data_IF_883638046245
#
_entry.id   IF_883638046245
#
_cell.length_a   1.000
_cell.length_b   1.000
_cell.length_c   1.000
_cell.angle_alpha   90.00
_cell.angle_beta   90.00
_cell.angle_gamma   90.00
#
_symmetry.space_group_name_H-M   'P 1'
#
loop_
_entity.id
_entity.type
_entity.pdbx_description
1 polymer ?
#
# COMPACT_ATOMS: atom_id res chain seq x y z
N UNK A 1 22.62 7.15 17.34
CA UNK A 1 21.50 7.13 18.18
C UNK A 1 20.85 6.04 17.56
N UNK A 2 21.09 4.60 17.84
CA UNK A 2 20.36 3.27 17.02
C UNK A 2 18.95 3.61 16.87
N UNK A 3 18.39 3.46 16.29
CA UNK A 3 17.38 3.60 15.20
C UNK A 3 16.62 1.85 15.71
N UNK A 4 15.54 1.83 16.70
CA UNK A 4 14.73 0.35 16.96
C UNK A 4 14.23 0.22 15.73
N UNK A 5 14.82 -0.80 14.83
CA UNK A 5 13.91 -1.53 13.72
C UNK A 5 12.95 -2.86 14.44
N UNK A 6 11.84 -3.03 13.64
CA UNK A 6 10.87 -4.07 13.86
C UNK A 6 10.88 -5.08 12.84
N UNK A 7 11.41 -6.31 13.34
CA UNK A 7 11.71 -7.27 12.56
C UNK A 7 9.71 -7.80 11.80
N UNK A 8 9.64 -7.82 10.51
CA UNK A 8 8.76 -8.87 10.59
C UNK A 8 8.60 -9.87 10.38
N UNK A 9 7.63 -10.31 11.11
CA UNK A 9 7.97 -12.00 10.91
C UNK A 9 7.14 -12.64 9.97
N UNK A 10 7.12 -13.58 9.18
CA UNK A 10 6.61 -13.95 8.07
C UNK A 10 5.14 -14.24 8.44
N UNK A 11 4.39 -14.21 7.34
CA UNK A 11 2.65 -14.15 8.10
C UNK A 11 2.65 -16.20 7.62
N UNK A 12 1.95 -16.04 8.87
CA UNK A 12 1.44 -17.39 9.04
C UNK A 12 0.10 -17.47 7.71
N UNK A 13 -0.03 -19.14 7.40
CA UNK A 13 -1.01 -18.88 6.52
C UNK A 13 -2.39 -18.49 6.48
N UNK A 14 -2.83 -17.54 5.15
CA UNK A 14 -3.96 -16.31 6.09
C UNK A 14 -5.31 -17.58 6.80
N UNK A 15 -6.04 -16.80 7.47
CA UNK A 15 -7.00 -17.64 7.69
C UNK A 15 -8.32 -17.38 7.41
N UNK A 16 -9.50 -17.83 7.44
CA UNK A 16 -10.59 -17.96 6.19
C UNK A 16 -11.32 -16.39 6.88
N UNK A 17 -11.02 -15.93 7.90
CA UNK A 17 -11.34 -14.50 7.99
C UNK A 17 -10.82 -13.59 7.47
N UNK A 18 -9.69 -13.65 7.16
CA UNK A 18 -8.87 -12.23 6.76
C UNK A 18 -8.76 -12.73 4.66
N UNK A 19 -9.11 -13.91 4.55
CA UNK A 19 -9.92 -13.86 3.14
C UNK A 19 -11.13 -13.65 2.78
N UNK A 20 -11.89 -13.52 3.64
CA UNK A 20 -13.07 -13.06 3.56
C UNK A 20 -12.91 -11.22 3.30
N UNK A 21 -12.09 -10.78 4.21
CA UNK A 21 -11.76 -9.32 4.29
C UNK A 21 -11.56 -8.73 2.96
N UNK A 22 -10.38 -9.33 2.41
CA UNK A 22 -9.60 -9.10 1.32
C UNK A 22 -10.51 -9.45 0.24
N UNK A 23 -11.83 -9.93 0.07
CA UNK A 23 -12.59 -10.73 -1.62
C UNK A 23 -13.73 -9.74 -1.12
N UNK A 24 -14.21 -9.05 0.40
CA UNK A 24 -15.67 -7.52 0.48
C UNK A 24 -14.98 -6.48 0.18
N UNK A 25 -13.27 -6.29 0.01
CA UNK A 25 -12.58 -4.99 -0.14
C UNK A 25 -12.58 -4.70 -2.07
N UNK A 26 -12.07 -6.02 -2.57
CA UNK A 26 -12.34 -5.93 -4.41
C UNK A 26 -13.72 -5.97 -4.31
N UNK A 27 -14.77 -6.35 -3.89
CA UNK A 27 -15.87 -6.14 -4.28
C UNK A 27 -16.92 -4.69 -4.27
N UNK A 28 -16.13 -4.10 -3.75
CA UNK A 28 -16.77 -2.88 -2.97
C UNK A 28 -15.73 -1.89 -3.53
N UNK A 29 -14.64 -2.07 -4.01
CA UNK A 29 -13.74 -1.12 -4.95
C UNK A 29 -13.83 -1.26 -6.41
N UNK A 30 -14.22 -2.46 -6.94
CA UNK A 30 -14.20 -2.69 -8.34
C UNK A 30 -15.36 -1.71 -9.25
N UNK A 31 -15.91 -1.86 -8.72
CA UNK A 31 -16.70 -0.38 -9.53
C UNK A 31 -16.09 1.14 -9.41
N UNK A 32 -16.04 1.44 -8.36
CA UNK A 32 -14.69 3.45 -8.27
C UNK A 32 -14.07 3.12 -8.80
N UNK A 33 -12.92 1.66 -9.34
CA UNK A 33 -11.91 2.18 -9.63
C UNK A 33 -12.26 1.33 -11.41
N UNK A 34 -13.24 0.81 -11.93
CA UNK A 34 -13.32 0.85 -12.94
C UNK A 34 -14.05 1.86 -13.58
N UNK A 35 -14.79 2.90 -12.70
CA UNK A 35 -15.05 4.34 -13.01
C UNK A 35 -14.12 4.97 -13.52
N UNK A 36 -13.16 5.29 -13.02
CA UNK A 36 -12.34 6.16 -12.45
C UNK A 36 -12.60 7.40 -12.13
N UNK A 37 -13.47 7.26 -11.24
CA UNK A 37 -13.92 8.23 -10.29
C UNK A 37 -13.82 8.09 -8.97
N UNK A 38 -12.13 7.86 -8.50
CA UNK A 38 -11.50 8.00 -7.57
C UNK A 38 -11.69 9.17 -6.71
N UNK A 39 -11.90 9.46 -5.61
CA UNK A 39 -11.61 10.58 -4.99
C UNK A 39 -10.08 10.44 -4.71
N UNK A 40 -9.58 11.36 -4.38
CA UNK A 40 -8.10 12.04 -4.14
C UNK A 40 -7.19 10.57 -3.48
N UNK A 41 -6.00 9.90 -4.75
CA UNK A 41 -6.09 8.28 -4.91
C UNK A 41 -5.36 8.02 -3.94
N UNK A 42 -4.67 9.05 -3.19
CA UNK A 42 -4.00 8.86 -1.43
C UNK A 42 -5.09 8.75 -0.27
N UNK A 43 -6.29 8.64 -0.65
CA UNK A 43 -7.27 8.41 0.76
C UNK A 43 -7.60 7.19 0.67
N UNK A 44 -7.89 7.06 -1.07
CA UNK A 44 -8.17 5.39 -1.22
C UNK A 44 -7.21 4.18 -1.13
N UNK A 45 -5.96 4.52 -1.13
CA UNK A 45 -5.43 3.64 -0.86
C UNK A 45 -5.52 3.47 0.71
N UNK A 46 -5.38 4.82 1.44
CA UNK A 46 -5.20 4.49 3.09
C UNK A 46 -7.09 3.54 3.18
N UNK A 47 -8.07 3.83 2.65
CA UNK A 47 -9.30 3.37 3.00
C UNK A 47 -9.37 1.93 2.81
N UNK A 48 -8.24 1.06 1.35
CA UNK A 48 -8.28 -0.08 0.69
C UNK A 48 -7.43 -0.77 1.99
N UNK A 49 -6.69 -0.52 2.26
CA UNK A 49 -5.50 -0.53 3.44
C UNK A 49 -6.89 -1.02 4.71
N UNK A 50 -7.41 0.32 5.43
CA UNK A 50 -8.01 -0.14 6.42
C UNK A 50 -8.98 -1.46 6.09
N UNK A 51 -9.97 -1.56 4.79
CA UNK A 51 -11.07 -2.79 4.67
C UNK A 51 -10.38 -3.67 4.66
N UNK A 52 -9.10 -4.26 4.28
CA UNK A 52 -8.48 -4.95 4.60
C UNK A 52 -7.96 -5.76 6.03
N UNK A 53 -7.39 -4.84 7.10
CA UNK A 53 -7.01 -4.77 7.88
C UNK A 53 -8.07 -4.74 9.01
N UNK A 54 -9.03 -4.10 8.82
CA UNK A 54 -10.43 -4.15 9.27
C UNK A 54 -9.84 -3.41 10.51
N UNK A 55 -9.86 -3.70 11.80
CA UNK A 55 -10.12 -3.21 13.12
C UNK A 55 -8.85 -2.63 13.47
N UNK A 56 -7.76 -3.31 13.22
CA UNK A 56 -6.36 -3.52 13.41
C UNK A 56 -6.01 -2.18 14.05
N UNK A 57 -4.95 -1.47 14.49
CA UNK A 57 -4.34 -0.49 15.46
C UNK A 57 -3.13 0.51 13.86
N UNK A 58 -3.38 -0.35 12.82
CA UNK A 58 -2.33 0.38 11.91
C UNK A 58 -3.14 0.16 10.32
N UNK A 59 -4.41 -0.20 10.44
CA UNK A 59 -5.07 -0.27 9.63
C UNK A 59 -5.44 0.86 9.13
N UNK A 60 -5.28 1.34 7.75
CA UNK A 60 -5.10 2.50 7.10
C UNK A 60 -4.81 3.81 7.57
N UNK A 61 -3.02 3.66 8.72
CA UNK A 61 -2.24 4.25 9.38
C UNK A 61 -1.23 4.01 8.51
N UNK A 62 -0.02 5.34 7.94
CA UNK A 62 1.45 5.23 7.56
C UNK A 62 2.15 4.34 8.31
N UNK A 63 2.95 3.80 8.29
CA UNK A 63 3.84 3.17 9.42
C UNK A 63 4.78 4.54 9.96
N UNK A 64 5.08 4.55 11.45
CA UNK A 64 5.54 5.71 12.12
C UNK A 64 7.10 4.89 12.64
N UNK A 65 7.61 3.54 12.17
CA UNK A 65 9.09 3.15 12.62
C UNK A 65 9.09 2.43 11.35
N UNK A 66 10.35 2.54 11.72
CA UNK A 66 11.27 1.52 10.69
C UNK A 66 11.62 -0.03 11.06
N UNK A 67 11.21 -0.49 9.78
CA UNK A 67 10.74 -1.67 9.40
C UNK A 67 11.91 -2.49 8.65
N UNK A 68 12.07 -4.24 8.64
CA UNK A 68 12.76 -4.98 8.41
C UNK A 68 12.21 -5.75 7.60
N UNK A 69 11.92 -6.29 5.92
CA UNK A 69 11.15 -7.35 5.50
C UNK A 69 12.07 -8.25 5.17
N UNK A 70 12.20 -9.11 5.72
CA UNK A 70 13.35 -10.63 5.28
C UNK A 70 14.52 -10.37 6.37
N UNK A 71 15.42 -10.58 5.73
CA UNK A 71 17.16 -10.51 6.10
C UNK A 71 17.71 -9.67 5.38
N UNK A 72 17.62 -9.44 4.03
CA UNK A 72 17.70 -8.59 3.02
C UNK A 72 17.61 -7.38 3.03
N UNK A 73 16.44 -6.90 3.08
CA UNK A 73 15.69 -5.74 2.22
C UNK A 73 15.57 -4.71 3.85
N UNK A 74 15.91 -3.68 3.69
CA UNK A 74 15.64 -2.74 4.69
C UNK A 74 14.63 -1.46 3.55
N UNK A 75 13.50 -1.34 3.91
CA UNK A 75 12.86 -0.29 2.94
C UNK A 75 13.24 1.23 3.42
N UNK A 76 12.91 2.18 2.78
CA UNK A 76 13.24 3.70 3.34
C UNK A 76 12.91 4.11 4.64
N UNK A 77 13.67 5.12 5.25
CA UNK A 77 13.44 5.47 6.49
C UNK A 77 11.60 5.76 7.01
N UNK A 78 10.78 5.94 7.58
CA UNK A 78 9.85 5.70 8.51
C UNK A 78 9.28 7.44 7.83
N UNK A 79 10.19 7.91 8.13
CA UNK A 79 10.09 9.87 8.24
C UNK A 79 10.24 10.03 7.04
N UNK A 80 10.34 9.41 5.61
CA UNK A 80 10.11 9.84 4.51
C UNK A 80 9.30 9.27 3.77
N UNK A 81 8.74 7.98 4.31
CA UNK A 81 7.32 7.26 3.98
C UNK A 81 6.18 8.50 3.03
N UNK A 82 5.85 9.24 4.27
CA UNK A 82 4.60 10.40 3.67
C UNK A 82 4.86 10.57 2.44
N UNK A 83 6.13 12.01 2.16
CA UNK A 83 6.53 12.86 1.30
C UNK A 83 6.68 11.58 -0.35
N UNK A 84 7.20 10.50 0.07
CA UNK A 84 7.40 9.40 -0.65
C UNK A 84 6.16 8.73 -1.03
N UNK A 85 5.28 8.80 -0.68
CA UNK A 85 3.53 7.76 -0.83
C UNK A 85 2.48 9.59 -1.53
N UNK A 86 3.41 10.44 -1.38
CA UNK A 86 2.79 12.24 -2.43
C UNK A 86 3.63 11.85 -3.61
N UNK A 87 4.56 11.79 -3.92
CA UNK A 87 5.05 11.48 -5.01
C UNK A 87 4.27 10.31 -5.75
N UNK A 88 4.73 9.21 -5.60
CA UNK A 88 3.69 7.93 -6.35
C UNK A 88 2.84 8.31 -6.28
N UNK A 89 1.33 8.49 -5.47
CA UNK A 89 0.25 9.23 -5.94
C UNK A 89 0.45 10.37 -7.14
N UNK A 90 0.92 11.24 -6.65
CA UNK A 90 1.18 12.11 -7.94
C UNK A 90 1.82 11.55 -9.46
N UNK A 91 2.53 10.80 -9.56
CA UNK A 91 3.14 10.09 -10.24
C UNK A 91 1.55 8.55 -11.38
N UNK A 92 0.89 8.30 -10.17
CA UNK A 92 -0.07 7.61 -11.12
C UNK A 92 -0.84 8.41 -11.27
N UNK A 93 -1.69 9.80 -10.81
CA UNK A 93 -2.43 10.41 -11.52
C UNK A 93 -2.05 10.70 -12.64
N UNK A 94 -0.57 11.40 -12.90
CA UNK A 94 0.44 11.75 -14.32
C UNK A 94 0.15 10.77 -15.07
N UNK A 95 0.47 9.04 -14.65
CA UNK A 95 0.42 8.13 -15.94
C UNK A 95 -0.85 7.65 -16.40
N UNK A 96 -1.58 7.73 -15.40
CA UNK A 96 -3.34 7.44 -15.43
C UNK A 96 -3.78 8.70 -16.95
N UNK A 97 -3.25 9.63 -16.59
CA UNK A 97 -3.91 10.60 -17.84
C UNK A 97 -2.81 11.11 -18.61
N UNK A 98 -1.71 10.05 -19.34
CA UNK A 98 -0.70 10.58 -19.63
C UNK A 98 -1.17 8.92 -20.75
N UNK A 99 -1.46 8.44 -20.48
CA UNK A 99 -1.94 6.99 -20.60
C UNK A 99 -0.63 6.58 -21.89
N UNK A 100 0.34 6.74 -21.69
CA UNK A 100 1.53 5.90 -22.39
C UNK A 100 2.15 4.55 -22.83
N UNK A 101 1.84 4.14 -20.74
CA UNK A 101 2.52 3.27 -20.73
C UNK A 101 0.74 2.18 -20.84
N UNK A 102 1.18 0.75 -21.01
CA UNK A 102 0.48 -0.53 -20.87
C UNK A 102 -0.82 -0.79 -19.51
N UNK A 103 -1.74 -1.03 -19.53
CA UNK A 103 -2.15 -1.47 -18.28
C UNK A 103 -0.94 -2.61 -17.46
N UNK A 104 -0.80 -3.50 -17.93
CA UNK A 104 0.39 -4.78 -17.71
C UNK A 104 1.71 -3.63 -16.87
N UNK A 105 2.31 -2.90 -17.80
CA UNK A 105 3.71 -2.57 -17.52
C UNK A 105 3.36 -1.13 -16.43
N UNK A 106 1.74 -0.44 -15.96
CA UNK A 106 1.69 0.41 -15.45
C UNK A 106 1.48 -0.17 -13.93
N UNK A 107 1.12 -1.45 -13.59
CA UNK A 107 0.67 -2.04 -12.84
C UNK A 107 2.03 -2.61 -12.04
N UNK A 108 2.59 -2.94 -12.84
CA UNK A 108 4.51 -3.59 -12.65
C UNK A 108 4.86 -2.31 -12.27
N UNK A 109 4.95 -1.38 -12.51
CA UNK A 109 5.76 -0.09 -12.14
C UNK A 109 4.66 0.50 -10.58
N UNK A 110 3.67 0.18 -10.51
CA UNK A 110 2.85 0.42 -9.62
C UNK A 110 3.25 -0.09 -8.47
N UNK A 111 2.94 -1.35 -8.45
CA UNK A 111 3.32 -2.40 -7.29
C UNK A 111 4.64 -2.58 -6.44
N UNK A 112 5.81 -2.36 -8.08
CA UNK A 112 7.42 -2.40 -7.74
C UNK A 112 7.45 -1.28 -6.69
N UNK A 113 7.34 0.10 -7.25
CA UNK A 113 7.29 1.06 -6.11
C UNK A 113 7.07 0.98 -4.62
N UNK A 114 5.57 0.69 -4.86
CA UNK A 114 4.30 0.83 -3.53
C UNK A 114 4.93 -0.57 -2.51
N UNK A 115 5.79 -1.35 -3.20
CA UNK A 115 6.64 -2.30 -2.50
C UNK A 115 7.75 -1.68 -1.62
N UNK A 116 8.51 -1.12 -2.26
CA UNK A 116 9.76 -0.45 -1.84
C UNK A 116 9.55 0.88 -1.00
N UNK A 117 8.33 1.39 -1.28
CA UNK A 117 8.22 2.71 -0.25
C UNK A 117 8.10 1.71 1.07
N UNK A 118 6.99 0.66 1.31
CA UNK A 118 6.54 0.12 2.40
C UNK A 118 5.57 0.58 3.27
N UNK A 119 4.91 1.31 2.86
CA UNK A 119 4.02 2.50 3.63
C UNK A 119 3.32 2.23 4.89
N UNK A 120 3.00 0.52 4.96
CA UNK A 120 2.53 0.08 6.40
C UNK A 120 2.94 -0.77 7.06
N UNK A 121 2.60 -1.01 7.84
CA UNK A 121 3.30 -2.13 9.33
C UNK A 121 2.05 -3.06 9.35
N UNK A 122 1.90 -4.46 9.54
CA UNK A 122 1.34 -5.54 9.73
C UNK A 122 1.38 -5.97 10.64
#
# INVERSE_FOLDING_TARGET
>A
MTKRRQRMVSLPVKSEGEWRDVNATRQCCAPTVASHRLPEIATTILSLHKSILGRHVGAGVLRTHDVSVGDDFDPMDWDEVPAEMDKYVQWLDAEMKAGVMSAAEFAAHASHRFLFIHPFIL
#
